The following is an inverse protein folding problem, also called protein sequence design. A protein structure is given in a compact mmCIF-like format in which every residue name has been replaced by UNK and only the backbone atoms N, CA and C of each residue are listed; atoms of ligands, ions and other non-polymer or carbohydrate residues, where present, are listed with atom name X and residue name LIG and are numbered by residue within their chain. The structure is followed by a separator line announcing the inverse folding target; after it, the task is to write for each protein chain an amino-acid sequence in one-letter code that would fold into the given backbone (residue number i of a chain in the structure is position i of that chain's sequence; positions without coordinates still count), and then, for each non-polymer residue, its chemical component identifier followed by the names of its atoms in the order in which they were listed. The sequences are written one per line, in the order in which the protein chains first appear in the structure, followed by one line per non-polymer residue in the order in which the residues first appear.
data_IF_417299627947
#
_entry.id   IF_417299627947
#
_cell.length_a   1.000
_cell.length_b   1.000
_cell.length_c   1.000
_cell.angle_alpha   90.00
_cell.angle_beta   90.00
_cell.angle_gamma   90.00
#
_symmetry.space_group_name_H-M   'P 1'
#
loop_
_entity.id
_entity.type
_entity.pdbx_description
1 polymer ?
#
# COMPACT_ATOMS: atom_id res chain seq x y z
N UNK A 1 67.11 2.47 -22.34
CA UNK A 1 66.83 3.92 -22.55
C UNK A 1 65.57 4.33 -21.71
N UNK A 2 65.83 5.41 -21.23
CA UNK A 2 64.48 6.04 -20.77
C UNK A 2 64.13 7.16 -21.81
N UNK A 3 62.86 6.73 -22.18
CA UNK A 3 61.89 7.76 -23.29
C UNK A 3 61.47 9.12 -22.45
N UNK A 4 62.22 9.57 -22.87
CA UNK A 4 61.72 11.07 -22.28
C UNK A 4 60.41 11.84 -23.08
N UNK A 5 59.78 11.75 -22.09
CA UNK A 5 58.13 12.33 -22.78
C UNK A 5 58.38 14.00 -22.85
N UNK A 6 58.27 14.56 -24.14
CA UNK A 6 58.23 16.22 -24.26
C UNK A 6 57.44 16.50 -23.44
N UNK A 7 57.59 17.99 -22.82
CA UNK A 7 56.62 18.45 -22.11
C UNK A 7 55.42 19.12 -22.71
N UNK A 8 55.01 18.86 -24.12
CA UNK A 8 53.58 19.08 -24.69
C UNK A 8 52.54 17.73 -24.15
N UNK A 9 53.66 16.34 -24.30
CA UNK A 9 52.96 15.36 -24.24
C UNK A 9 52.44 14.92 -22.79
N UNK A 10 53.41 15.64 -21.84
CA UNK A 10 53.04 16.11 -20.32
C UNK A 10 51.99 16.40 -20.15
N UNK A 11 51.77 18.35 -20.62
CA UNK A 11 50.60 18.72 -20.61
C UNK A 11 48.90 18.20 -21.05
N UNK A 12 49.16 17.64 -22.22
CA UNK A 12 48.15 16.87 -23.00
C UNK A 12 47.52 15.81 -22.09
N UNK A 13 48.54 15.04 -21.81
CA UNK A 13 48.00 14.08 -20.29
C UNK A 13 47.56 14.87 -19.39
N UNK A 14 47.60 15.16 -18.65
CA UNK A 14 47.39 16.26 -17.73
C UNK A 14 46.06 16.81 -17.47
N UNK A 15 45.91 17.50 -18.52
CA UNK A 15 44.63 17.88 -19.44
C UNK A 15 43.52 16.89 -20.03
N UNK A 16 43.45 15.51 -20.51
CA UNK A 16 43.22 14.40 -20.59
C UNK A 16 42.48 13.54 -19.03
N UNK A 17 43.49 13.34 -18.46
CA UNK A 17 42.99 12.86 -17.06
C UNK A 17 41.90 13.90 -16.34
N UNK A 18 42.52 15.32 -16.34
CA UNK A 18 41.13 16.22 -15.52
C UNK A 18 40.10 16.00 -16.23
N UNK A 19 39.94 15.78 -17.21
CA UNK A 19 38.62 15.83 -18.53
C UNK A 19 37.89 13.98 -17.77
N UNK A 20 38.61 13.38 -18.02
CA UNK A 20 37.87 12.00 -17.49
C UNK A 20 37.59 12.21 -15.35
N UNK A 21 38.37 12.84 -14.89
CA UNK A 21 37.75 13.05 -13.83
C UNK A 21 36.80 14.18 -13.82
N UNK A 22 36.64 15.24 -13.85
CA UNK A 22 35.55 15.84 -14.10
C UNK A 22 34.30 15.47 -15.02
N UNK A 23 34.12 14.43 -16.03
CA UNK A 23 33.27 13.51 -16.50
C UNK A 23 32.49 12.01 -15.38
N UNK A 24 33.89 11.57 -14.46
CA UNK A 24 33.54 10.91 -13.38
C UNK A 24 32.64 11.57 -12.36
N UNK A 25 33.12 12.58 -12.03
CA UNK A 25 32.36 13.70 -10.95
C UNK A 25 31.22 13.85 -10.99
N UNK A 26 30.60 14.41 -12.46
CA UNK A 26 29.47 14.34 -12.71
C UNK A 26 28.19 13.54 -13.20
N UNK A 27 29.16 12.14 -13.73
CA UNK A 27 28.01 10.62 -13.30
C UNK A 27 27.88 10.95 -12.03
N UNK A 28 28.70 10.09 -11.14
CA UNK A 28 28.65 9.47 -10.06
C UNK A 28 27.61 10.79 -9.05
N UNK A 29 27.70 11.89 -9.29
CA UNK A 29 26.79 13.31 -8.93
C UNK A 29 25.70 13.76 -9.37
N UNK A 30 25.41 13.10 -10.73
CA UNK A 30 24.26 13.04 -11.20
C UNK A 30 23.16 11.83 -11.16
N UNK A 31 23.92 10.96 -12.14
CA UNK A 31 23.68 9.37 -12.03
C UNK A 31 23.18 8.94 -11.07
N UNK A 32 24.00 8.51 -10.26
CA UNK A 32 24.35 7.52 -9.25
C UNK A 32 24.03 8.60 -8.01
N UNK A 33 23.76 9.94 -7.38
CA UNK A 33 22.42 10.18 -6.54
C UNK A 33 21.91 10.64 -7.37
N UNK A 34 20.98 9.60 -7.54
CA UNK A 34 19.47 9.64 -7.35
C UNK A 34 19.32 9.78 -5.80
N UNK A 35 19.35 10.65 -4.68
CA UNK A 35 18.86 10.73 -3.66
C UNK A 35 18.08 9.53 -3.04
N UNK A 36 18.99 8.56 -2.52
CA UNK A 36 17.56 7.83 -1.32
C UNK A 36 17.00 9.02 -1.05
N UNK A 37 15.89 9.71 -1.14
CA UNK A 37 15.39 10.27 -0.29
C UNK A 37 14.74 9.30 0.92
N UNK A 38 15.71 9.44 1.70
CA UNK A 38 15.10 8.64 3.09
C UNK A 38 14.10 10.21 3.36
N UNK A 39 12.47 9.04 3.13
CA UNK A 39 11.64 10.34 3.60
C UNK A 39 11.24 10.43 4.71
N UNK A 40 11.57 10.86 5.83
CA UNK A 40 10.83 11.72 6.87
C UNK A 40 9.77 11.90 6.52
N UNK A 41 8.47 11.25 6.55
CA UNK A 41 7.27 11.77 6.51
C UNK A 41 7.59 12.52 8.14
N UNK A 42 6.40 13.33 7.78
CA UNK A 42 6.03 14.04 9.31
C UNK A 42 5.37 12.72 10.01
N UNK A 43 6.31 12.46 11.18
CA UNK A 43 5.78 10.79 12.19
C UNK A 43 4.50 11.44 12.53
N UNK A 44 3.42 11.87 12.40
CA UNK A 44 2.34 11.55 13.22
C UNK A 44 2.40 10.22 13.20
N UNK A 45 2.83 9.81 14.38
CA UNK A 45 2.67 8.46 14.47
C UNK A 45 1.51 7.78 15.52
N UNK A 46 0.78 8.35 14.58
CA UNK A 46 -0.55 7.73 15.13
C UNK A 46 -0.76 6.45 15.12
N UNK A 47 -0.92 5.78 15.73
CA UNK A 47 -1.65 4.05 15.39
C UNK A 47 -3.38 4.23 14.67
N UNK A 48 -2.89 3.92 13.15
CA UNK A 48 -4.52 4.07 12.83
C UNK A 48 -5.01 3.13 12.29
N UNK A 49 -4.35 1.70 13.12
CA UNK A 49 -5.53 0.47 13.12
C UNK A 49 -6.60 1.06 14.41
N UNK A 50 -6.06 1.35 15.65
CA UNK A 50 -6.57 1.44 16.42
C UNK A 50 -7.21 2.45 16.00
N UNK A 51 -7.19 3.47 15.84
CA UNK A 51 -8.14 4.70 15.54
C UNK A 51 -8.98 4.34 14.62
N UNK A 52 -8.37 3.69 13.05
CA UNK A 52 -9.73 3.10 12.43
C UNK A 52 -10.63 1.97 13.17
N UNK A 53 -10.33 1.61 14.55
CA UNK A 53 -11.19 0.61 15.10
C UNK A 53 -12.41 1.39 15.67
N UNK A 54 -12.38 2.84 15.88
CA UNK A 54 -13.46 3.59 16.12
C UNK A 54 -14.29 4.64 15.04
N UNK A 55 -13.82 4.21 13.53
CA UNK A 55 -13.98 4.65 12.35
C UNK A 55 -15.89 4.38 12.19
N UNK A 56 -16.14 4.86 11.02
CA UNK A 56 -17.65 4.46 10.63
C UNK A 56 -17.13 3.96 9.11
N UNK A 57 -17.80 2.62 8.67
CA UNK A 57 -17.64 2.18 7.56
C UNK A 57 -19.11 1.91 6.58
N UNK A 58 -19.24 1.92 5.06
CA UNK A 58 -20.30 1.54 4.51
C UNK A 58 -20.25 0.33 4.04
N UNK A 59 -20.99 -0.76 4.44
CA UNK A 59 -20.05 -1.99 4.39
C UNK A 59 -21.84 -2.41 3.70
N UNK A 60 -21.79 -2.93 2.29
CA UNK A 60 -23.32 -3.18 1.84
C UNK A 60 -24.31 -2.02 2.06
N UNK A 61 -24.48 -0.43 1.85
CA UNK A 61 -24.77 0.18 2.09
C UNK A 61 -25.66 0.55 3.09
N UNK A 62 -24.80 -0.78 3.95
CA UNK A 62 -25.29 -0.36 5.52
C UNK A 62 -23.89 0.63 6.49
N UNK A 63 -24.14 1.96 7.33
CA UNK A 63 -23.11 2.74 7.95
C UNK A 63 -23.34 1.67 9.26
N UNK A 64 -21.61 1.05 9.37
CA UNK A 64 -21.22 0.31 10.29
C UNK A 64 -20.30 1.25 11.33
N UNK A 65 -20.83 1.49 12.31
CA UNK A 65 -20.03 2.32 13.71
C UNK A 65 -19.29 1.12 14.33
N UNK A 66 -17.53 0.90 14.29
CA UNK A 66 -16.98 -0.01 15.02
C UNK A 66 -16.27 0.63 16.53
N UNK A 67 -16.37 0.15 17.06
CA UNK A 67 -15.93 0.22 18.76
C UNK A 67 -15.10 -0.65 19.09
N UNK A 68 -13.43 -0.61 19.05
CA UNK A 68 -11.98 -1.03 19.43
C UNK A 68 -12.00 -2.25 18.16
N UNK A 69 -12.57 -1.77 16.95
CA UNK A 69 -12.24 -2.90 15.44
C UNK A 69 -13.42 -3.90 15.43
N UNK A 70 -14.57 -3.62 16.27
CA UNK A 70 -15.55 -4.45 16.61
C UNK A 70 -17.10 -4.00 16.12
N UNK A 71 -18.18 -4.43 15.43
CA UNK A 71 -19.48 -3.60 15.79
C UNK A 71 -20.34 -4.77 14.86
N UNK A 72 -21.87 -4.75 15.77
CA UNK A 72 -22.63 -5.31 15.65
C UNK A 72 -23.87 -4.51 15.49
N UNK A 73 -24.68 -4.55 14.56
CA UNK A 73 -25.62 -3.27 14.12
C UNK A 73 -26.76 -4.30 13.30
N UNK A 74 -27.85 -3.54 13.33
CA UNK A 74 -29.23 -4.35 13.12
C UNK A 74 -29.17 -3.73 11.37
N UNK A 75 -29.52 -4.73 10.68
CA UNK A 75 -29.27 -4.71 9.45
C UNK A 75 -28.03 -5.50 8.67
N UNK A 76 -27.12 -5.93 9.37
CA UNK A 76 -25.82 -6.76 8.46
C UNK A 76 -26.41 -7.97 9.76
N UNK A 77 -26.56 -9.08 9.64
CA UNK A 77 -26.13 -10.45 9.92
C UNK A 77 -25.16 -10.15 10.99
N UNK A 78 -25.00 -10.76 12.08
CA UNK A 78 -23.63 -11.15 12.95
C UNK A 78 -22.30 -10.26 13.21
N UNK A 79 -21.47 -10.36 13.38
CA UNK A 79 -20.26 -9.61 13.87
C UNK A 79 -19.16 -9.11 13.09
N UNK A 80 -19.18 -7.97 12.63
CA UNK A 80 -18.19 -6.97 11.82
C UNK A 80 -16.84 -7.03 12.71
N UNK A 81 -15.34 -6.67 11.67
CA UNK A 81 -14.64 -7.14 12.68
C UNK A 81 -13.64 -6.76 11.58
N UNK A 82 -12.78 -5.32 11.91
CA UNK A 82 -11.17 -4.49 11.10
C UNK A 82 -10.51 -5.91 11.93
N UNK A 83 -9.45 -6.04 10.42
CA UNK A 83 -8.55 -7.80 10.63
C UNK A 83 -7.45 -6.78 10.85
N UNK A 84 -6.51 -7.92 11.64
CA UNK A 84 -5.53 -7.00 12.39
C UNK A 84 -3.99 -6.88 10.99
N UNK A 85 -4.41 -8.27 10.30
CA UNK A 85 -3.85 -7.51 8.33
C UNK A 85 -4.21 -6.26 8.04
N UNK A 86 -3.01 -5.19 8.20
CA UNK A 86 -3.19 -4.27 7.11
C UNK A 86 -2.07 -3.71 6.31
N UNK A 87 -1.95 -3.11 5.43
CA UNK A 87 -0.95 -2.58 4.89
C UNK A 87 -0.77 -0.94 4.41
N UNK A 88 0.52 -0.47 4.95
CA UNK A 88 0.69 1.04 4.94
C UNK A 88 1.42 1.56 3.11
N UNK A 89 0.18 2.48 3.10
CA UNK A 89 0.84 3.19 1.49
C UNK A 89 0.42 4.43 1.60
N UNK A 90 1.16 5.59 0.92
CA UNK A 90 0.64 6.93 0.68
C UNK A 90 -0.21 6.85 -0.25
N UNK A 91 -1.65 6.49 -0.20
CA UNK A 91 -2.63 6.03 -1.39
C UNK A 91 -2.95 7.58 -2.28
N UNK A 92 -2.58 8.64 -1.10
CA UNK A 92 -3.15 9.99 -2.06
C UNK A 92 -2.24 10.86 -2.43
N UNK A 93 -0.78 10.78 -2.32
CA UNK A 93 0.28 10.97 -2.54
C UNK A 93 0.22 12.22 -1.62
N UNK A 94 -0.02 12.67 -0.87
CA UNK A 94 0.27 13.86 0.35
C UNK A 94 1.24 13.61 1.51
N UNK A 95 2.46 12.66 1.23
CA UNK A 95 3.13 12.22 1.91
C UNK A 95 2.95 11.85 3.86
N UNK A 96 1.65 11.20 4.21
CA UNK A 96 0.94 10.34 5.10
C UNK A 96 0.96 9.31 4.66
N UNK A 97 1.68 8.49 5.53
CA UNK A 97 1.01 6.77 5.39
C UNK A 97 -0.76 6.43 5.38
N UNK A 98 -1.46 6.12 4.50
CA UNK A 98 -2.79 5.71 4.36
C UNK A 98 -2.53 4.33 5.39
N UNK A 99 -3.79 3.46 5.40
CA UNK A 99 -3.83 2.04 5.48
C UNK A 99 -5.06 1.37 5.03
N UNK A 100 -4.50 0.11 4.05
CA UNK A 100 -5.55 -0.38 3.66
C UNK A 100 -5.88 -1.35 4.45
N UNK A 101 -7.54 -1.74 4.98
CA UNK A 101 -7.90 -2.70 5.57
C UNK A 101 -8.69 -3.74 5.21
N UNK A 102 -8.73 -5.10 5.50
CA UNK A 102 -9.56 -5.86 5.91
C UNK A 102 -10.76 -6.22 6.55
N UNK A 103 -12.00 -5.83 6.19
CA UNK A 103 -13.41 -6.13 7.48
C UNK A 103 -14.00 -7.65 7.42
N UNK A 104 -13.82 -8.17 7.95
CA UNK A 104 -14.94 -9.48 8.08
C UNK A 104 -15.75 -9.34 8.65
N UNK A 105 -16.49 -10.10 8.09
CA UNK A 105 -18.35 -10.57 8.82
C UNK A 105 -18.73 -11.59 9.24
N UNK A 106 -18.46 -12.37 10.34
CA UNK A 106 -19.44 -13.47 10.35
C UNK A 106 -20.53 -13.42 10.90
N UNK A 107 -21.60 -14.02 9.88
CA UNK A 107 -22.91 -14.27 10.22
C UNK A 107 -23.46 -15.22 11.09
N UNK A 108 -24.58 -14.78 11.61
CA UNK A 108 -24.97 -16.06 12.64
C UNK A 108 -25.20 -17.49 12.18
N UNK A 109 -25.66 -17.49 10.51
CA UNK A 109 -25.82 -18.85 10.11
C UNK A 109 -24.20 -19.69 9.32
N UNK A 110 -22.99 -18.86 10.00
CA UNK A 110 -21.85 -19.82 10.23
C UNK A 110 -21.45 -19.06 8.54
N UNK A 111 -21.83 -18.38 8.10
CA UNK A 111 -21.13 -17.79 6.60
C UNK A 111 -19.95 -16.44 6.62
N UNK A 112 -19.08 -16.35 6.30
CA UNK A 112 -17.97 -15.77 6.59
C UNK A 112 -17.65 -14.76 5.27
N UNK A 113 -18.06 -13.12 5.61
CA UNK A 113 -17.70 -12.11 3.87
C UNK A 113 -16.69 -11.32 4.77
N UNK A 114 -16.04 -11.12 3.45
CA UNK A 114 -14.73 -10.33 3.52
C UNK A 114 -14.84 -8.97 2.63
N UNK A 115 -14.45 -8.01 2.63
CA UNK A 115 -14.20 -6.56 2.45
C UNK A 115 -13.00 -5.98 2.68
N UNK A 116 -12.51 -5.31 1.62
CA UNK A 116 -11.38 -3.96 1.25
C UNK A 116 -11.92 -2.83 1.61
N UNK A 117 -11.16 -2.06 2.65
CA UNK A 117 -11.55 -0.50 2.70
C UNK A 117 -10.07 -0.01 2.62
N UNK A 118 -9.73 1.16 2.52
CA UNK A 118 -8.94 2.10 2.60
C UNK A 118 -9.50 3.43 3.82
N UNK A 119 -8.16 3.75 4.60
CA UNK A 119 -8.32 5.03 5.67
C UNK A 119 -7.33 5.38 5.03
N UNK A 120 -7.92 6.71 4.58
CA UNK A 120 -7.25 8.23 4.20
C UNK A 120 -7.00 9.31 5.29
N UNK A 121 -5.52 9.20 5.53
CA UNK A 121 -4.50 10.38 6.92
C UNK A 121 -4.36 11.60 6.16
N UNK A 122 -5.21 12.73 6.66
CA UNK A 122 -4.95 13.63 6.16
C UNK A 122 -3.65 14.36 7.07
N UNK A 123 -2.73 14.90 6.46
CA UNK A 123 -1.75 15.83 6.99
C UNK A 123 -2.16 16.60 8.17
N UNK A 124 -3.29 17.09 8.65
CA UNK A 124 -3.99 17.67 9.91
C UNK A 124 -4.37 16.18 10.79
N UNK A 125 -4.26 14.90 10.65
CA UNK A 125 -4.54 13.27 11.34
C UNK A 125 -6.18 13.44 11.07
N UNK A 126 -6.80 14.36 9.99
CA UNK A 126 -8.15 13.90 10.20
C UNK A 126 -8.20 12.13 9.50
N UNK A 127 -8.80 11.56 10.07
CA UNK A 127 -9.59 10.10 9.32
C UNK A 127 -10.22 9.87 8.28
N UNK A 128 -10.42 9.71 6.95
CA UNK A 128 -11.42 9.50 6.16
C UNK A 128 -11.85 8.07 5.51
N UNK A 129 -12.67 7.35 5.58
CA UNK A 129 -12.45 6.00 5.04
C UNK A 129 -12.67 6.20 3.52
N UNK A 130 -12.64 5.22 2.96
CA UNK A 130 -13.37 4.75 1.31
C UNK A 130 -14.26 4.04 1.64
N UNK A 131 -14.89 3.55 0.28
CA UNK A 131 -16.30 2.65 -0.38
C UNK A 131 -15.15 0.93 0.13
N UNK A 132 -16.38 0.44 0.57
CA UNK A 132 -15.98 -1.23 0.73
C UNK A 132 -15.91 -1.90 0.05
N UNK A 133 -15.15 -2.59 -0.84
CA UNK A 133 -15.47 -3.87 -1.76
C UNK A 133 -15.33 -4.97 -0.93
N UNK A 134 -16.11 -6.15 -1.79
CA UNK A 134 -16.61 -7.42 -1.19
C UNK A 134 -15.46 -8.20 -1.66
N UNK A 135 -14.87 -8.72 -0.86
CA UNK A 135 -13.82 -9.91 -1.33
C UNK A 135 -14.61 -11.24 -1.59
N UNK A 136 -15.72 -11.13 -1.80
CA UNK A 136 -16.45 -12.98 -1.76
C UNK A 136 -16.53 -13.60 -0.28
N UNK A 137 -16.88 -14.91 -0.11
CA UNK A 137 -17.36 -15.44 0.88
C UNK A 137 -16.54 -16.60 1.19
N UNK A 138 -16.06 -16.73 2.48
CA UNK A 138 -15.34 -17.65 2.48
C UNK A 138 -13.80 -17.97 2.43
N UNK A 139 -13.54 -16.43 1.75
CA UNK A 139 -12.63 -16.37 1.29
C UNK A 139 -11.54 -16.08 2.68
N UNK A 140 -10.23 -17.03 2.33
CA UNK A 140 -8.85 -16.95 3.80
C UNK A 140 -7.92 -15.93 2.54
N UNK A 141 -7.77 -14.67 3.40
CA UNK A 141 -6.93 -14.14 3.27
C UNK A 141 -5.31 -14.39 3.27
N UNK A 142 -4.48 -14.30 2.15
CA UNK A 142 -3.55 -14.60 2.64
C UNK A 142 -2.47 -14.07 2.68
N UNK A 143 -2.28 -12.48 2.10
CA UNK A 143 -1.14 -11.49 2.12
C UNK A 143 -2.22 -10.20 1.20
N UNK A 144 -1.56 -8.78 1.68
CA UNK A 144 -1.89 -8.08 1.14
C UNK A 144 -0.29 -7.60 0.47
N UNK A 145 -0.07 -6.84 -0.78
CA UNK A 145 1.10 -6.75 -1.65
C UNK A 145 1.12 -5.00 -1.93
N UNK A 146 1.87 -4.29 -1.29
CA UNK A 146 2.36 -3.26 -2.02
C UNK A 146 2.72 -3.34 -3.50
N UNK A 147 1.87 -2.67 -4.50
CA UNK A 147 2.50 -2.64 -5.78
C UNK A 147 3.03 -1.33 -6.29
N UNK A 148 3.36 -0.70 -7.29
CA UNK A 148 4.07 0.19 -8.16
C UNK A 148 2.72 1.42 -8.13
N UNK A 149 2.88 2.47 -8.23
CA UNK A 149 1.91 3.39 -8.81
C UNK A 149 0.72 3.62 -8.01
N UNK A 150 1.40 3.54 -5.93
CA UNK A 150 0.17 3.41 -5.13
C UNK A 150 -1.13 2.76 -5.48
N UNK A 151 -0.73 1.46 -5.68
CA UNK A 151 -1.53 0.72 -5.89
C UNK A 151 -1.02 -0.65 -4.66
N UNK A 152 -2.67 -1.63 -4.72
CA UNK A 152 -1.69 -2.70 -3.95
C UNK A 152 -2.78 -3.90 -4.29
N UNK A 153 -2.49 -5.02 -4.24
CA UNK A 153 -3.34 -6.36 -4.56
C UNK A 153 -3.77 -6.57 -3.16
N UNK A 154 -4.60 -7.66 -3.28
CA UNK A 154 -5.09 -8.72 -1.94
C UNK A 154 -5.07 -9.90 -2.71
N UNK A 155 -4.32 -11.47 -1.83
CA UNK A 155 -3.88 -12.24 -2.67
C UNK A 155 -4.90 -13.01 -1.54
N UNK A 156 -5.60 -14.12 -2.09
CA UNK A 156 -6.99 -14.99 -1.32
C UNK A 156 -7.17 -16.06 -1.73
N UNK A 157 -8.14 -17.11 -0.72
CA UNK A 157 -7.95 -18.40 -1.53
C UNK A 157 -9.72 -18.15 -1.46
N UNK A 158 -10.30 -18.30 -2.29
CA UNK A 158 -11.58 -18.29 -2.74
C UNK A 158 -12.08 -19.79 -2.67
N UNK A 159 -13.15 -20.00 -1.19
CA UNK A 159 -13.67 -21.44 -1.23
C UNK A 159 -15.21 -21.49 -2.05
N UNK A 160 -14.92 -21.83 -2.85
CA UNK A 160 -16.30 -22.65 -3.69
C UNK A 160 -17.33 -23.10 -3.50
N UNK A 161 -17.12 -24.07 -1.66
CA UNK A 161 -18.12 -24.43 -0.68
C UNK A 161 -17.22 -24.34 0.48
N UNK A 162 -18.15 -24.23 1.66
CA UNK A 162 -17.28 -24.41 2.81
C UNK A 162 -16.27 -25.93 3.02
N UNK A 163 -17.37 -26.83 2.81
CA UNK A 163 -17.30 -28.22 3.08
C UNK A 163 -16.32 -29.12 2.58
N UNK A 164 -16.17 -29.02 0.85
CA UNK A 164 -14.98 -29.95 0.60
C UNK A 164 -14.49 -29.41 -0.87
N UNK A 165 -14.64 -28.44 -1.24
CA UNK A 165 -13.92 -27.67 -2.50
C UNK A 165 -12.67 -27.17 -1.83
N UNK A 166 -11.61 -28.14 -3.31
CA UNK A 166 -10.20 -26.91 -3.63
C UNK A 166 -10.40 -25.59 -3.36
N UNK A 167 -9.48 -24.96 -2.66
CA UNK A 167 -9.06 -23.40 -2.62
C UNK A 167 -8.99 -22.87 -3.58
N UNK A 168 -9.67 -21.98 -4.42
CA UNK A 168 -8.82 -21.24 -5.63
C UNK A 168 -8.17 -20.14 -5.47
N UNK A 169 -6.88 -20.14 -6.02
CA UNK A 169 -6.48 -18.60 -5.33
C UNK A 169 -6.61 -17.82 -6.59
N UNK A 170 -7.10 -16.17 -5.69
CA UNK A 170 -7.69 -15.11 -6.35
C UNK A 170 -6.33 -14.19 -5.97
N UNK A 171 -6.64 -12.87 -7.25
CA UNK A 171 -5.39 -11.76 -6.72
C UNK A 171 -6.48 -10.81 -7.49
N UNK A 172 -6.75 -9.98 -6.45
CA UNK A 172 -7.27 -8.41 -6.64
C UNK A 172 -6.72 -7.58 -6.57
N UNK A 173 -6.40 -6.37 -7.80
CA UNK A 173 -6.00 -5.26 -7.57
C UNK A 173 -6.59 -4.23 -7.81
N UNK A 174 -6.50 -2.94 -6.34
CA UNK A 174 -6.64 -2.19 -6.06
C UNK A 174 -6.18 -0.67 -6.09
N UNK A 175 -6.91 0.60 -6.45
CA UNK A 175 -5.98 1.55 -6.35
C UNK A 175 -7.54 2.68 -5.43
N UNK A 176 -6.61 4.12 -5.43
CA UNK A 176 -7.68 4.51 -4.76
C UNK A 176 -7.60 6.11 -5.36
N UNK A 177 -8.92 6.58 -6.02
CA UNK A 177 -9.31 7.54 -6.66
C UNK A 177 -9.53 8.52 -6.17
N UNK A 178 -9.00 9.64 -5.91
CA UNK A 178 -9.96 10.57 -4.65
C UNK A 178 -10.40 9.98 -3.44
N UNK A 179 -11.43 9.61 -3.04
CA UNK A 179 -11.92 9.04 -1.42
C UNK A 179 -12.55 7.76 -2.22
N UNK A 180 -12.88 7.60 -2.76
CA UNK A 180 -12.59 5.81 -3.59
C UNK A 180 -11.98 5.05 -3.76
N UNK A 181 -11.93 3.22 -3.35
CA UNK A 181 -11.65 2.66 -4.12
C UNK A 181 -11.94 1.69 -4.50
N UNK A 182 -11.29 1.74 -5.81
CA UNK A 182 -11.48 1.03 -6.99
C UNK A 182 -10.84 -0.25 -7.50
N UNK A 183 -11.28 -1.04 -8.19
CA UNK A 183 -10.54 -2.42 -8.22
C UNK A 183 -10.08 -2.26 -10.00
N UNK A 184 -8.85 -2.53 -10.27
CA UNK A 184 -8.02 -2.48 -11.29
C UNK A 184 -8.44 -3.56 -12.06
N UNK A 185 -9.27 -3.95 -12.59
CA UNK A 185 -9.42 -4.84 -13.59
C UNK A 185 -9.02 -4.74 -15.02
N UNK A 186 -7.66 -6.12 -14.66
CA UNK A 186 -6.99 -5.71 -16.12
C UNK A 186 -7.99 -6.81 -17.19
N UNK A 187 -8.36 -6.38 -18.51
CA UNK A 187 -8.77 -6.69 -19.72
C UNK A 187 -7.57 -7.45 -20.07
#
# INVERSE_FOLDING_TARGET
MKSSISTKRKILLIVALLVVLVGAYVVVNRVLKKETYVRTAPTVSRDVVAEAGNMNFSIQGVDVKFDDGTARVEGLPGSVKIMSKSLEIDFNSDRVMDRAVIIKNDREDGTVYFYASVVLVGQDGTLTNTNTISLGEGSLIQRMLELPDNTFSIEYLERKNPKDAPSIPRKRTFQVEGYALSEIVKK
#
